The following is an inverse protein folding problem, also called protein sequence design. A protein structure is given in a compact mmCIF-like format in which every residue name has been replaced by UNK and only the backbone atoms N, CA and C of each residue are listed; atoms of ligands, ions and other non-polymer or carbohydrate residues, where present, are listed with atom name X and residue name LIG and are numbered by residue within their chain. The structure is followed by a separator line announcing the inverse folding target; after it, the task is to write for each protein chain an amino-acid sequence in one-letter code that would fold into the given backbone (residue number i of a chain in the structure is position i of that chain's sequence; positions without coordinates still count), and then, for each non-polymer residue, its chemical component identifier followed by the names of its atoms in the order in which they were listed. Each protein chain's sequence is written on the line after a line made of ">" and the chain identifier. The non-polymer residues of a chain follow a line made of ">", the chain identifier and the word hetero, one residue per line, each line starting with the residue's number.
data_IF_586265983774
#
_entry.id   IF_586265983774
#
_cell.length_a   1.000
_cell.length_b   1.000
_cell.length_c   1.000
_cell.angle_alpha   90.00
_cell.angle_beta   90.00
_cell.angle_gamma   90.00
#
_symmetry.space_group_name_H-M   'P 1'
#
loop_
_entity.id
_entity.type
_entity.pdbx_description
1 polymer ?
#
# COMPACT_ATOMS: atom_id res chain seq x y z
N UNK A 1 -14.00 -11.53 8.78
CA UNK A 1 -13.61 -9.96 9.15
C UNK A 1 -12.46 -9.67 8.11
N UNK A 2 -12.33 -9.18 6.94
CA UNK A 2 -11.28 -8.63 5.93
C UNK A 2 -11.25 -8.03 5.79
N UNK A 3 -12.08 -6.61 6.29
CA UNK A 3 -11.94 -5.31 6.20
C UNK A 3 -11.07 -4.89 7.53
N UNK A 4 -11.00 -5.54 8.84
CA UNK A 4 -9.99 -5.03 9.85
C UNK A 4 -8.18 -4.71 9.16
N UNK A 5 -7.54 -6.08 8.62
CA UNK A 5 -6.82 -5.91 8.04
C UNK A 5 -6.02 -4.73 6.93
N UNK A 6 -7.33 -4.49 6.11
CA UNK A 6 -7.47 -3.50 5.19
C UNK A 6 -7.19 -2.33 5.72
N UNK A 7 -8.20 -1.69 6.70
CA UNK A 7 -8.18 -0.46 7.52
C UNK A 7 -7.05 -0.20 7.92
N UNK A 8 -5.91 -1.26 9.30
CA UNK A 8 -4.84 -1.13 9.51
C UNK A 8 -3.99 -1.02 8.20
N UNK A 9 -3.92 -1.49 7.32
CA UNK A 9 -2.63 -1.22 6.18
C UNK A 9 -3.27 0.07 5.15
N UNK A 10 -3.98 0.92 5.53
CA UNK A 10 -4.22 2.29 4.64
C UNK A 10 -3.81 3.19 5.50
N UNK A 11 -4.10 2.82 7.26
CA UNK A 11 -3.87 3.81 8.20
C UNK A 11 -2.57 3.43 8.26
N UNK A 12 -1.45 2.64 8.30
CA UNK A 12 -0.05 2.17 8.14
C UNK A 12 0.42 3.04 6.95
N UNK A 13 0.00 2.77 5.70
CA UNK A 13 0.36 3.66 4.66
C UNK A 13 0.31 4.74 4.53
N UNK A 14 -0.91 5.50 4.96
CA UNK A 14 -1.37 6.81 5.09
C UNK A 14 -0.29 7.68 5.76
N UNK A 15 -0.21 7.12 7.20
CA UNK A 15 0.95 7.50 8.10
C UNK A 15 2.35 7.74 7.69
N UNK A 16 2.79 7.04 6.44
CA UNK A 16 4.02 6.81 6.06
C UNK A 16 5.01 5.67 6.90
N UNK A 17 4.43 5.00 7.50
CA UNK A 17 4.76 3.51 8.26
C UNK A 17 5.43 2.47 7.53
N UNK A 18 4.10 2.36 6.47
CA UNK A 18 4.45 1.16 5.61
C UNK A 18 4.66 1.76 3.83
N UNK A 19 5.08 0.98 3.32
CA UNK A 19 4.98 1.58 1.79
C UNK A 19 4.28 0.48 1.01
N UNK A 20 3.58 0.66 -0.01
CA UNK A 20 2.81 -0.19 -0.64
C UNK A 20 2.35 -1.46 -0.58
N UNK A 21 3.67 -1.75 -0.83
CA UNK A 21 3.98 -3.42 -1.01
C UNK A 21 3.97 -3.88 0.12
N UNK A 22 4.52 -3.74 1.70
CA UNK A 22 4.19 -4.01 3.15
C UNK A 22 2.74 -4.10 3.21
N UNK A 23 2.01 -2.99 2.70
CA UNK A 23 0.74 -2.52 2.86
C UNK A 23 -0.18 -3.63 2.58
N UNK A 24 0.17 -3.93 0.90
CA UNK A 24 -0.45 -5.09 0.58
C UNK A 24 -0.50 -6.72 0.51
N UNK A 25 0.64 -6.42 1.13
CA UNK A 25 1.02 -7.65 1.76
C UNK A 25 0.19 -8.11 3.22
N UNK A 26 0.33 -7.17 3.78
CA UNK A 26 -0.59 -6.91 5.02
C UNK A 26 -1.97 -7.06 5.13
N UNK A 27 -2.55 -6.59 3.89
CA UNK A 27 -3.74 -6.76 3.69
C UNK A 27 -3.82 -7.91 3.08
N UNK A 28 -3.21 -8.74 2.72
CA UNK A 28 -2.93 -10.35 2.32
C UNK A 28 -3.87 -10.08 0.54
N UNK A 29 -3.21 -9.39 0.28
CA UNK A 29 -3.40 -8.47 -1.31
C UNK A 29 -2.73 -7.98 -2.26
N UNK A 30 -2.28 -8.52 -3.35
CA UNK A 30 -1.61 -7.88 -4.40
C UNK A 30 -1.40 -6.15 -4.62
N UNK A 31 -0.42 -5.96 -4.53
CA UNK A 31 0.13 -4.48 -4.82
C UNK A 31 -1.46 -4.32 -5.60
N UNK A 32 -1.70 -4.62 -7.10
CA UNK A 32 -2.51 -3.54 -7.60
C UNK A 32 -3.43 -3.61 -7.49
N UNK A 33 -4.21 -5.04 -6.44
CA UNK A 33 -5.69 -4.81 -5.95
C UNK A 33 -5.64 -3.81 -5.39
N UNK A 34 -4.40 -3.57 -3.93
CA UNK A 34 -4.17 -2.67 -3.01
C UNK A 34 -4.58 -1.26 -4.11
N UNK A 35 -3.62 -1.19 -4.84
CA UNK A 35 -3.18 0.06 -5.73
C UNK A 35 -5.16 0.45 -6.31
N UNK A 36 -5.63 -0.46 -6.55
CA UNK A 36 -7.20 -0.38 -6.99
C UNK A 36 -8.07 0.42 -6.04
N UNK A 37 -7.76 -0.50 -4.66
CA UNK A 37 -8.58 0.32 -3.61
C UNK A 37 -8.26 1.30 -3.62
N UNK A 38 -6.99 1.83 -3.34
CA UNK A 38 -6.54 3.19 -3.08
C UNK A 38 -7.51 4.26 -4.05
N UNK A 39 -7.27 3.63 -5.31
CA UNK A 39 -7.84 4.90 -6.59
C UNK A 39 -9.43 4.79 -6.73
N UNK A 40 -10.02 3.62 -6.15
CA UNK A 40 -11.53 3.62 -5.53
C UNK A 40 -11.67 4.71 -4.42
N UNK A 41 -11.10 4.95 -3.48
CA UNK A 41 -11.01 5.77 -2.52
C UNK A 41 -10.86 6.78 -2.86
N UNK A 42 -10.57 7.41 -3.78
CA UNK A 42 -9.37 8.65 -4.02
C UNK A 42 -7.93 9.15 -2.91
N UNK A 43 -7.45 7.56 -2.38
CA UNK A 43 -6.27 8.06 -1.75
C UNK A 43 -4.91 8.26 -3.16
N UNK A 44 -4.63 9.30 -2.65
CA UNK A 44 -3.25 9.44 -3.62
C UNK A 44 -1.93 8.14 -3.33
N UNK A 45 -1.80 7.33 -3.98
CA UNK A 45 -0.66 6.37 -4.03
C UNK A 45 0.67 7.43 -3.83
N UNK A 46 1.44 7.44 -3.39
CA UNK A 46 2.94 8.34 -2.68
C UNK A 46 3.91 7.77 -3.49
N UNK A 47 3.90 6.26 -3.78
CA UNK A 47 5.00 5.65 -4.61
C UNK A 47 4.77 5.74 -6.06
N UNK A 48 3.63 6.06 -6.34
CA UNK A 48 3.84 6.11 -8.02
C UNK A 48 4.23 7.49 -8.31
N UNK A 49 4.75 8.54 -7.75
CA UNK A 49 5.40 9.41 -7.94
C UNK A 49 7.06 9.59 -7.53
N UNK A 50 7.18 8.25 -7.43
CA UNK A 50 8.91 7.82 -7.03
C UNK A 50 8.94 7.16 -7.78
N UNK A 51 10.03 7.02 -9.38
CA UNK A 51 10.27 5.76 -9.61
C UNK A 51 11.46 6.66 -10.32
N UNK A 52 12.90 5.98 -10.17
CA UNK A 52 13.35 4.62 -9.65
C UNK A 52 14.00 4.46 -8.43
N UNK A 53 14.38 3.43 -8.61
CA UNK A 53 15.12 2.48 -7.92
C UNK A 53 15.10 1.65 -6.88
N UNK A 54 14.75 0.09 -7.46
CA UNK A 54 15.73 -0.82 -6.48
C UNK A 54 16.42 -0.88 -5.07
N UNK A 55 15.98 -0.45 -4.10
CA UNK A 55 17.00 -1.23 -2.91
C UNK A 55 16.78 -2.55 -2.68
N UNK A 56 17.32 -3.22 -3.61
CA UNK A 56 17.70 -4.31 -2.96
C UNK A 56 17.93 -4.42 -1.82
N UNK A 57 18.08 -4.89 -1.13
CA UNK A 57 18.53 -5.00 0.13
C UNK A 57 19.37 -6.80 0.52
N UNK A 58 20.38 -6.59 0.77
CA UNK A 58 21.07 -7.64 1.35
C UNK A 58 22.44 -8.15 0.02
#
# INVERSE_FOLDING_TARGET
>A
MYTHRLITALTLYQSGTLTLSQAASHAGQSQDTFITTLQRRGIPIREHINLPQQHHAG
#
